data_IF_264871756964
#
_entry.id   IF_264871756964
#
_cell.length_a   1.000
_cell.length_b   1.000
_cell.length_c   1.000
_cell.angle_alpha   90.00
_cell.angle_beta   90.00
_cell.angle_gamma   90.00
#
_symmetry.space_group_name_H-M   'P 1'
#
loop_
_entity.id
_entity.type
_entity.pdbx_description
1 polymer ?
#
# COMPACT_ATOMS: atom_id res chain seq x y z
N UNK A 1 9.17 0.71 -28.59
CA UNK A 1 9.55 1.29 -29.56
C UNK A 1 8.81 1.48 -30.29
N UNK A 2 8.33 2.68 -30.78
CA UNK A 2 6.94 2.94 -31.29
C UNK A 2 7.48 3.91 -32.59
N UNK A 3 7.53 3.21 -33.94
CA UNK A 3 6.89 3.93 -35.10
C UNK A 3 5.76 3.86 -36.20
N UNK A 4 5.44 5.48 -36.40
CA UNK A 4 4.56 5.86 -36.91
C UNK A 4 4.80 6.19 -38.40
N UNK A 5 4.57 5.22 -39.58
CA UNK A 5 5.23 5.31 -40.94
C UNK A 5 3.72 4.93 -41.67
N UNK A 6 3.60 5.13 -42.76
CA UNK A 6 3.02 5.21 -44.00
C UNK A 6 3.73 3.83 -44.46
N UNK A 7 3.03 2.63 -44.90
CA UNK A 7 1.73 2.30 -44.92
C UNK A 7 1.33 1.85 -43.15
N UNK A 8 2.43 0.83 -42.73
CA UNK A 8 2.19 0.33 -41.55
C UNK A 8 2.76 0.92 -40.35
N UNK A 9 2.30 1.46 -39.34
CA UNK A 9 2.78 1.76 -38.02
C UNK A 9 3.28 0.43 -37.17
N UNK A 10 4.17 0.55 -36.79
CA UNK A 10 4.97 -0.78 -35.70
C UNK A 10 4.97 -0.45 -34.52
N UNK A 11 4.36 -1.01 -33.18
CA UNK A 11 4.73 -0.81 -32.01
C UNK A 11 5.47 -2.06 -31.85
N UNK A 12 6.64 -2.20 -31.34
CA UNK A 12 7.34 -3.19 -30.64
C UNK A 12 8.24 -2.72 -29.25
N UNK A 13 7.87 -4.39 -28.30
CA UNK A 13 7.51 -4.01 -27.33
C UNK A 13 8.75 -5.61 -26.62
N UNK A 14 9.81 -5.33 -25.81
CA UNK A 14 9.76 -6.60 -25.17
C UNK A 14 9.04 -7.52 -24.60
N UNK A 15 8.28 -7.08 -23.90
CA UNK A 15 7.68 -7.96 -23.40
C UNK A 15 5.60 -7.12 -23.57
N UNK A 16 4.77 -8.03 -23.13
CA UNK A 16 3.55 -7.33 -22.98
C UNK A 16 2.92 -6.40 -22.42
N UNK A 17 3.68 -6.24 -21.47
CA UNK A 17 3.50 -4.97 -21.00
C UNK A 17 3.76 -3.74 -21.55
N UNK A 18 4.95 -3.57 -22.36
CA UNK A 18 5.54 -2.86 -23.29
C UNK A 18 4.39 -2.31 -24.17
N UNK A 19 4.01 -3.12 -24.97
CA UNK A 19 2.69 -2.79 -25.92
C UNK A 19 2.06 -2.20 -25.32
N UNK A 20 1.00 -2.47 -24.03
CA UNK A 20 -0.07 -1.61 -23.47
C UNK A 20 0.05 -0.18 -22.56
N UNK A 21 1.38 0.04 -22.87
CA UNK A 21 2.02 1.31 -22.52
C UNK A 21 2.71 2.37 -23.92
N UNK A 22 2.82 1.15 -24.96
CA UNK A 22 2.72 1.98 -26.31
C UNK A 22 1.82 2.62 -26.61
N UNK A 23 0.55 1.35 -26.56
CA UNK A 23 -0.95 1.61 -26.96
C UNK A 23 -1.49 2.93 -26.53
N UNK A 24 -1.44 3.24 -25.09
CA UNK A 24 -1.67 4.69 -24.80
C UNK A 24 -0.70 5.86 -24.88
N UNK A 25 0.31 5.25 -25.84
CA UNK A 25 1.10 6.88 -26.04
C UNK A 25 0.89 6.61 -27.73
N UNK A 26 0.41 5.95 -28.20
CA UNK A 26 -0.40 5.98 -30.15
C UNK A 26 -1.54 6.25 -29.69
N UNK A 27 -2.71 6.21 -28.81
CA UNK A 27 -3.78 6.92 -28.74
C UNK A 27 -3.68 8.19 -28.63
N UNK A 28 -2.92 8.46 -27.67
CA UNK A 28 -2.67 10.19 -27.59
C UNK A 28 -1.71 10.79 -28.54
N UNK A 29 -1.56 10.18 -29.85
CA UNK A 29 -0.63 10.64 -30.85
C UNK A 29 -1.68 10.95 -31.96
N UNK A 30 -3.20 10.60 -32.16
CA UNK A 30 -4.08 10.43 -33.11
C UNK A 30 -5.14 11.94 -32.48
N UNK A 31 -5.31 12.40 -33.37
CA UNK A 31 -6.20 13.71 -33.09
C UNK A 31 -6.86 14.39 -34.23
N UNK A 32 -8.01 14.82 -34.34
CA UNK A 32 -8.76 15.10 -35.37
C UNK A 32 -8.80 16.22 -35.54
N UNK A 33 -8.81 16.96 -36.92
CA UNK A 33 -9.04 18.57 -37.39
C UNK A 33 -10.04 18.90 -37.48
N UNK A 34 -10.20 20.35 -37.93
CA UNK A 34 -11.08 20.86 -38.09
C UNK A 34 -12.68 20.77 -38.55
N UNK A 35 -12.16 19.75 -39.56
CA UNK A 35 -13.01 19.29 -40.17
C UNK A 35 -13.79 17.13 -39.63
N UNK A 36 -12.96 17.20 -38.84
CA UNK A 36 -13.32 15.44 -38.35
C UNK A 36 -12.80 14.36 -38.79
N UNK A 37 -11.63 15.06 -39.43
CA UNK A 37 -10.36 13.49 -40.46
C UNK A 37 -9.88 13.41 -38.98
N UNK A 38 -9.20 11.91 -38.32
CA UNK A 38 -8.11 11.36 -37.92
C UNK A 38 -6.79 11.70 -38.32
N UNK A 39 -6.19 12.17 -37.57
CA UNK A 39 -4.66 12.44 -37.93
C UNK A 39 -3.96 11.61 -37.02
N UNK A 40 -2.66 11.26 -37.57
CA UNK A 40 -1.58 11.37 -36.67
C UNK A 40 0.03 11.62 -37.23
N UNK A 41 0.80 12.05 -36.87
CA UNK A 41 2.17 12.50 -37.37
C UNK A 41 3.16 11.50 -37.49
N UNK A 42 4.08 11.22 -38.22
CA UNK A 42 4.74 11.07 -38.77
C UNK A 42 5.70 10.82 -37.78
N UNK A 43 6.63 9.78 -36.74
CA UNK A 43 7.25 9.55 -35.72
C UNK A 43 8.04 8.77 -35.39
N UNK A 44 9.12 9.15 -34.18
CA UNK A 44 10.05 7.49 -33.83
C UNK A 44 9.76 7.97 -32.23
N UNK A 45 9.37 6.67 -31.35
CA UNK A 45 9.30 7.16 -30.03
C UNK A 45 10.41 5.83 -29.46
N UNK A 46 10.98 6.23 -28.40
CA UNK A 46 11.66 4.89 -27.65
C UNK A 46 11.74 5.38 -26.43
N UNK A 47 10.85 4.94 -25.58
CA UNK A 47 9.77 5.33 -24.36
C UNK A 47 10.11 4.07 -23.13
N UNK A 48 10.49 4.12 -21.85
CA UNK A 48 10.61 3.29 -20.98
C UNK A 48 10.61 4.20 -19.07
N UNK A 49 10.10 3.63 -18.35
CA UNK A 49 9.83 4.03 -16.76
C UNK A 49 11.32 4.57 -16.43
N UNK A 50 11.32 5.62 -16.26
CA UNK A 50 12.35 6.11 -14.96
C UNK A 50 12.16 5.01 -13.81
N UNK A 51 11.06 4.73 -13.17
CA UNK A 51 10.88 3.68 -12.08
C UNK A 51 10.07 2.69 -12.43
N UNK A 52 10.46 1.43 -11.54
CA UNK A 52 9.28 0.52 -12.26
C UNK A 52 8.37 0.50 -10.87
N UNK A 53 8.26 0.91 -9.75
CA UNK A 53 7.22 0.91 -8.79
C UNK A 53 6.29 2.37 -8.93
N UNK A 54 5.57 2.36 -9.77
CA UNK A 54 4.15 3.49 -10.15
C UNK A 54 3.10 3.01 -9.36
N UNK A 55 2.87 3.76 -8.13
CA UNK A 55 1.29 3.19 -7.21
C UNK A 55 0.50 4.71 -7.01
N UNK A 56 -0.62 3.68 -6.88
CA UNK A 56 -1.90 4.80 -6.19
C UNK A 56 -2.39 4.06 -5.38
N UNK A 57 -2.02 4.15 -3.91
CA UNK A 57 -3.61 3.85 -2.84
C UNK A 57 -4.31 4.63 -2.84
N UNK A 58 -5.33 3.56 -2.95
CA UNK A 58 -6.92 3.28 -2.47
C UNK A 58 -7.08 3.01 -1.11
N UNK A 59 -8.06 3.57 -0.14
CA UNK A 59 -8.28 3.30 1.09
C UNK A 59 -9.47 3.10 1.16
N UNK A 60 -10.52 1.95 1.03
CA UNK A 60 -11.47 0.97 1.11
C UNK A 60 -12.40 1.00 2.29
N UNK A 61 -11.56 1.93 3.68
CA UNK A 61 -12.23 0.89 4.61
C UNK A 61 -12.91 2.54 5.20
N UNK A 62 -12.14 3.70 5.46
CA UNK A 62 -12.67 4.83 6.10
C UNK A 62 -13.96 5.34 5.66
N UNK A 63 -14.19 4.81 3.78
CA UNK A 63 -15.47 4.90 3.65
C UNK A 63 -15.16 3.73 2.28
N UNK A 64 -16.25 2.60 2.03
CA UNK A 64 -16.11 1.75 1.11
C UNK A 64 -16.14 2.21 -0.33
N UNK A 65 -15.18 1.76 -0.76
CA UNK A 65 -15.68 2.42 -2.65
C UNK A 65 -16.20 1.05 -3.36
N UNK A 66 -17.23 1.40 -4.07
CA UNK A 66 -18.44 0.47 -4.90
C UNK A 66 -16.89 0.05 -6.10
N UNK A 67 -17.28 -1.35 -6.39
CA UNK A 67 -16.47 -1.63 -7.56
C UNK A 67 -16.03 -0.93 -8.72
N UNK A 68 -17.01 -0.50 -8.97
CA UNK A 68 -16.64 0.36 -10.38
C UNK A 68 -15.99 1.51 -9.85
N UNK A 69 -16.18 2.10 -8.83
CA UNK A 69 -15.27 3.39 -8.71
C UNK A 69 -13.55 2.71 -9.00
N UNK A 70 -13.13 1.32 -8.07
CA UNK A 70 -12.33 0.86 -8.16
C UNK A 70 -11.41 0.74 -9.60
N UNK A 71 -12.41 0.22 -10.39
CA UNK A 71 -12.44 -0.43 -11.39
C UNK A 71 -12.12 0.80 -12.72
N UNK A 72 -12.41 1.91 -12.43
CA UNK A 72 -12.68 3.23 -13.42
C UNK A 72 -11.18 3.82 -13.14
N UNK A 73 -10.55 3.49 -11.76
CA UNK A 73 -9.55 4.42 -11.91
C UNK A 73 -8.24 3.32 -11.63
N UNK A 74 -8.56 1.74 -12.09
CA UNK A 74 -7.98 1.17 -12.67
C UNK A 74 -7.44 2.01 -14.56
N UNK A 75 -8.51 2.06 -14.98
CA UNK A 75 -8.80 2.49 -16.03
C UNK A 75 -7.63 4.37 -16.45
N UNK A 76 -7.96 4.75 -15.32
CA UNK A 76 -7.62 6.07 -15.48
C UNK A 76 -5.79 5.91 -14.90
N UNK A 77 -5.59 4.85 -14.12
CA UNK A 77 -4.22 4.74 -13.90
C UNK A 77 -3.40 4.10 -15.21
N UNK A 78 -4.13 3.37 -15.84
CA UNK A 78 -3.33 2.61 -17.55
C UNK A 78 -3.24 4.09 -18.17
N UNK A 79 -3.92 4.98 -18.35
CA UNK A 79 -4.08 5.85 -19.33
C UNK A 79 -2.75 6.72 -18.52
N UNK A 80 -2.55 6.68 -17.31
CA UNK A 80 -1.09 7.57 -16.89
C UNK A 80 0.26 6.45 -16.87
N UNK A 81 0.10 5.23 -17.22
CA UNK A 81 0.55 4.69 -17.40
C UNK A 81 1.52 4.10 -15.97
N UNK A 82 0.31 4.28 -14.64
CA UNK A 82 0.49 3.73 -13.34
C UNK A 82 0.50 1.90 -13.60
N UNK A 83 1.38 1.25 -12.03
CA UNK A 83 1.11 -0.11 -12.50
C UNK A 83 1.26 -0.46 -11.33
N UNK A 84 0.73 -0.29 -10.12
CA UNK A 84 0.81 -0.46 -8.65
C UNK A 84 -0.67 -0.13 -8.00
N UNK A 85 -1.60 -0.74 -8.05
CA UNK A 85 -2.49 -0.73 -6.96
C UNK A 85 -2.21 -1.28 -5.67
N UNK A 86 -2.08 -0.53 -4.89
CA UNK A 86 -2.46 -0.48 -3.28
C UNK A 86 -2.91 -0.34 -2.64
N UNK A 87 -3.19 -1.23 -2.55
CA UNK A 87 -5.37 -1.57 -2.15
C UNK A 87 -5.43 -1.34 -0.50
N UNK A 88 -5.42 -0.17 0.30
CA UNK A 88 -5.83 -0.47 1.82
C UNK A 88 -7.14 -0.66 2.39
N UNK A 89 -7.23 -2.04 2.13
CA UNK A 89 -8.31 -2.72 2.01
C UNK A 89 -8.99 -2.53 3.31
N UNK A 90 -8.51 -2.42 4.86
CA UNK A 90 -8.97 -3.07 5.89
C UNK A 90 -8.43 -1.44 7.04
N UNK A 91 -9.38 -0.96 7.84
CA UNK A 91 -8.68 0.02 8.68
C UNK A 91 -9.32 -0.46 9.97
N UNK A 92 -9.12 0.81 11.41
CA UNK A 92 -10.34 0.93 12.50
C UNK A 92 -11.32 0.86 12.04
N UNK A 93 -11.86 1.51 11.17
CA UNK A 93 -13.90 1.96 10.76
C UNK A 93 -14.58 0.91 10.11
N UNK A 94 -13.50 0.38 9.03
CA UNK A 94 -14.46 -1.09 8.38
C UNK A 94 -13.75 -2.15 8.17
N UNK A 95 -14.07 -3.04 7.94
CA UNK A 95 -13.70 -4.26 7.33
C UNK A 95 -14.34 -4.87 6.00
N UNK A 96 -14.03 -4.48 5.03
CA UNK A 96 -15.18 -4.48 3.72
C UNK A 96 -14.59 -6.16 3.25
N UNK A 97 -13.01 -6.29 3.63
CA UNK A 97 -12.74 -7.78 2.49
C UNK A 97 -13.53 -8.70 3.65
N UNK A 98 -14.00 -9.88 2.45
CA UNK A 98 -14.67 -10.98 2.99
C UNK A 98 -13.80 -12.12 3.24
N UNK A 99 -12.93 -12.33 4.23
CA UNK A 99 -12.25 -13.46 4.55
C UNK A 99 -13.28 -14.74 4.16
N UNK A 100 -12.56 -15.95 3.48
CA UNK A 100 -13.27 -17.61 3.66
C UNK A 100 -13.12 -18.03 5.18
N UNK A 101 -11.83 -17.91 5.37
CA UNK A 101 -11.29 -18.56 6.80
C UNK A 101 -11.84 -17.60 7.99
N UNK A 102 -12.43 -16.65 7.76
CA UNK A 102 -13.00 -15.85 8.95
C UNK A 102 -14.07 -14.72 8.52
N UNK A 103 -15.35 -15.74 8.36
CA UNK A 103 -16.16 -14.47 7.53
C UNK A 103 -16.88 -13.70 8.67
N UNK A 104 -16.76 -14.03 10.04
CA UNK A 104 -17.36 -12.91 10.89
C UNK A 104 -16.36 -11.04 10.84
N UNK A 105 -15.34 -11.66 10.03
CA UNK A 105 -14.56 -10.08 10.02
C UNK A 105 -15.62 -9.36 9.23
N UNK A 106 -15.69 -9.84 8.07
CA UNK A 106 -16.27 -8.99 6.94
C UNK A 106 -18.29 -8.40 7.89
N UNK A 107 -18.54 -9.83 8.51
CA UNK A 107 -19.83 -9.92 9.02
C UNK A 107 -20.21 -8.93 10.11
N UNK A 108 -18.93 -8.56 10.97
CA UNK A 108 -19.10 -7.84 11.99
C UNK A 108 -18.36 -6.13 11.41
N UNK A 109 -17.15 -6.57 11.32
CA UNK A 109 -16.16 -5.39 10.88
C UNK A 109 -16.71 -4.36 9.71
N UNK A 110 -17.58 -4.99 8.47
CA UNK A 110 -17.94 -3.80 7.67
C UNK A 110 -19.28 -3.13 8.41
N UNK A 111 -19.53 -1.97 7.52
CA UNK A 111 -20.20 -0.93 7.57
C UNK A 111 -21.58 -1.68 7.58
N UNK A 112 -21.72 -2.53 6.43
CA UNK A 112 -23.15 -3.38 6.60
C UNK A 112 -22.89 -4.44 5.45
N UNK A 113 -23.63 -5.51 5.53
CA UNK A 113 -23.81 -6.54 4.77
C UNK A 113 -23.23 -6.67 3.15
N UNK A 114 -24.24 -5.35 2.92
CA UNK A 114 -23.80 -4.99 1.34
C UNK A 114 -22.66 -4.08 0.85
N UNK A 115 -21.59 -3.63 2.17
CA UNK A 115 -20.54 -2.82 1.66
C UNK A 115 -19.17 -3.88 1.65
N UNK A 116 -18.96 -5.22 0.74
CA UNK A 116 -18.13 -6.03 1.18
C UNK A 116 -17.96 -5.93 0.36
N UNK A 117 -16.03 -6.29 0.10
CA UNK A 117 -15.23 -6.93 -1.17
C UNK A 117 -16.15 -8.61 -1.11
N UNK A 118 -16.10 -9.33 -1.73
CA UNK A 118 -16.87 -10.65 -1.73
C UNK A 118 -15.58 -11.29 -2.50
N UNK A 119 -14.87 -12.48 -2.48
CA UNK A 119 -14.02 -13.46 -3.25
C UNK A 119 -14.14 -13.07 -4.99
N UNK A 120 -15.09 -12.82 -5.51
CA UNK A 120 -15.50 -13.02 -6.38
C UNK A 120 -15.43 -11.34 -7.23
N UNK A 121 -15.70 -10.11 -6.26
CA UNK A 121 -15.12 -8.75 -6.04
C UNK A 121 -13.45 -8.49 -6.04
N UNK A 122 -12.84 -9.03 -5.45
CA UNK A 122 -11.07 -9.42 -5.55
C UNK A 122 -10.94 -9.60 -6.33
N UNK A 123 -11.11 -11.40 -6.93
CA UNK A 123 -10.99 -11.56 -8.33
C UNK A 123 -10.43 -10.16 -9.47
N UNK A 124 -12.02 -10.21 -9.56
CA UNK A 124 -12.63 -9.25 -10.75
C UNK A 124 -11.80 -8.13 -10.85
N UNK A 125 -11.27 -7.57 -9.26
CA UNK A 125 -9.79 -6.43 -8.99
C UNK A 125 -9.00 -6.67 -9.99
N UNK A 126 -8.58 -7.69 -9.45
CA UNK A 126 -6.96 -8.80 -10.03
C UNK A 126 -6.73 -8.61 -10.87
N UNK A 127 -7.81 -9.70 -12.11
CA UNK A 127 -7.95 -9.67 -13.49
C UNK A 127 -8.33 -8.24 -14.07
N UNK A 128 -8.74 -7.18 -13.51
CA UNK A 128 -9.12 -6.34 -14.44
C UNK A 128 -8.16 -5.28 -14.60
N UNK A 129 -7.44 -5.32 -13.44
CA UNK A 129 -5.85 -4.82 -12.75
C UNK A 129 -4.76 -4.89 -13.99
N UNK A 130 -5.05 -6.78 -13.99
CA UNK A 130 -3.84 -7.61 -14.58
C UNK A 130 -3.49 -7.47 -16.74
N UNK A 131 -4.90 -6.74 -16.89
CA UNK A 131 -5.40 -6.89 -18.38
C UNK A 131 -4.90 -5.45 -18.37
N UNK A 132 -4.05 -4.60 -18.09
CA UNK A 132 -4.01 -3.22 -17.97
C UNK A 132 -2.24 -3.44 -17.11
N UNK A 133 -1.81 -4.33 -17.28
CA UNK A 133 -0.32 -4.27 -16.67
C UNK A 133 -0.05 -3.64 -15.32
N UNK A 134 -1.25 -3.65 -14.35
CA UNK A 134 -1.49 -3.60 -12.70
C UNK A 134 -1.23 -4.50 -12.11
N UNK A 135 -0.30 -4.38 -11.12
CA UNK A 135 -0.45 -5.11 -9.96
C UNK A 135 -1.17 -4.61 -8.70
N UNK A 136 -1.86 -5.82 -8.45
CA UNK A 136 -2.43 -5.58 -6.65
C UNK A 136 -2.28 -5.46 -5.83
N UNK A 137 -1.09 -4.47 -4.79
CA UNK A 137 -0.51 -5.07 -3.92
C UNK A 137 -1.62 -4.28 -2.37
N UNK A 138 -2.04 -6.03 -1.70
CA UNK A 138 -3.11 -5.82 -0.36
C UNK A 138 -2.20 -5.54 0.49
N UNK A 139 -2.92 -4.66 1.09
CA UNK A 139 -2.46 -3.91 2.51
C UNK A 139 -3.28 -4.13 3.43
N UNK A 140 -2.91 -5.09 4.53
CA UNK A 140 -3.93 -5.34 5.52
C UNK A 140 -3.15 -5.08 7.07
N UNK A 141 -3.08 -3.67 7.23
CA UNK A 141 -1.91 -2.67 8.66
C UNK A 141 -2.20 -3.43 9.85
N UNK A 142 -1.21 -4.24 10.10
CA UNK A 142 -1.62 -4.78 11.63
C UNK A 142 -0.08 -3.93 12.49
N UNK A 143 0.42 -3.66 13.54
CA UNK A 143 -0.69 -4.18 14.36
C UNK A 143 -1.67 -2.50 14.80
N UNK A 144 -1.41 -1.31 14.56
CA UNK A 144 -2.08 -0.41 14.41
C UNK A 144 -3.34 -0.76 13.59
N UNK A 145 -4.42 0.20 13.34
CA UNK A 145 -5.41 0.27 12.45
C UNK A 145 -6.58 -1.12 12.42
N UNK A 146 -6.71 -1.34 13.71
CA UNK A 146 -7.11 -2.94 13.33
C UNK A 146 -8.82 -2.57 14.44
N UNK A 147 -9.25 -1.93 14.42
CA UNK A 147 -10.49 -1.74 15.66
C UNK A 147 -11.91 -2.70 15.29
N UNK A 148 -11.55 -2.41 13.67
CA UNK A 148 -12.66 -3.50 12.88
C UNK A 148 -12.83 -4.78 13.10
N UNK A 149 -11.39 -5.04 12.87
CA UNK A 149 -11.11 -6.80 13.27
C UNK A 149 -11.60 -7.06 14.62
N UNK A 150 -11.28 -6.25 15.76
CA UNK A 150 -11.70 -7.18 16.69
C UNK A 150 -13.62 -7.59 16.95
N UNK A 151 -14.01 -6.74 16.33
CA UNK A 151 -15.46 -7.01 16.05
C UNK A 151 -15.69 -8.45 15.56
N UNK A 152 -14.83 -9.06 14.75
CA UNK A 152 -15.52 -10.51 13.69
C UNK A 152 -14.70 -11.33 14.76
N UNK A 153 -12.70 -11.26 15.04
CA UNK A 153 -11.78 -12.19 16.13
C UNK A 153 -11.84 -11.56 17.40
N UNK A 154 -12.74 -12.59 18.18
CA UNK A 154 -12.52 -12.21 19.70
C UNK A 154 -11.22 -12.74 19.58
N UNK A 155 -10.56 -12.39 20.96
CA UNK A 155 -9.35 -12.47 21.83
C UNK A 155 -8.35 -11.90 20.78
N UNK A 156 -8.14 -10.77 19.91
CA UNK A 156 -7.44 -10.27 18.94
C UNK A 156 -6.70 -9.05 19.49
N UNK A 157 -7.70 -8.13 19.93
CA UNK A 157 -7.36 -6.52 20.26
C UNK A 157 -6.90 -6.20 21.50
N UNK A 158 -5.80 -5.42 21.97
CA UNK A 158 -5.84 -5.46 23.77
C UNK A 158 -6.65 -4.84 24.34
N UNK A 159 -6.96 -5.15 25.53
CA UNK A 159 -8.32 -4.40 26.59
C UNK A 159 -7.43 -3.55 26.67
N UNK A 160 -8.12 -2.26 26.91
CA UNK A 160 -7.33 -1.00 27.54
C UNK A 160 -7.67 -0.91 29.02
N UNK A 161 -7.04 -0.70 30.00
CA UNK A 161 -6.96 -0.17 31.34
C UNK A 161 -7.17 1.36 31.94
N UNK A 162 -7.64 1.37 33.01
CA UNK A 162 -7.65 2.10 33.86
C UNK A 162 -7.96 2.33 35.30
N UNK A 163 -7.29 2.72 36.38
CA UNK A 163 -7.76 2.35 37.97
C UNK A 163 -7.17 0.92 37.99
N UNK A 164 -6.52 0.20 37.02
CA UNK A 164 -6.58 -1.53 37.37
C UNK A 164 -8.39 -2.03 36.97
N UNK A 165 -8.87 -1.40 36.29
CA UNK A 165 -9.92 -1.95 35.97
C UNK A 165 -10.07 -2.09 34.12
N UNK A 166 -10.79 -3.05 33.50
CA UNK A 166 -10.53 -2.85 31.66
C UNK A 166 -12.00 -1.28 31.94
N UNK A 167 -11.30 -0.79 30.89
CA UNK A 167 -12.00 0.74 30.41
C UNK A 167 -13.52 0.44 29.23
N UNK A 168 -13.35 -1.20 28.66
CA UNK A 168 -14.25 -1.62 27.82
C UNK A 168 -13.72 -0.87 26.51
N UNK A 169 -12.17 0.11 26.10
CA UNK A 169 -12.06 0.07 25.14
C UNK A 169 -10.93 -0.62 24.26
N UNK A 170 -10.70 -1.21 23.01
CA UNK A 170 -9.32 -1.94 22.67
C UNK A 170 -8.63 -0.80 21.79
N UNK A 171 -7.10 -1.09 22.51
CA UNK A 171 -5.90 -0.64 21.43
C UNK A 171 -5.66 -1.51 19.86
N UNK A 172 -4.46 -1.52 20.11
CA UNK A 172 -3.80 -2.41 18.82
C UNK A 172 -3.94 -4.01 19.24
N UNK A 173 -3.35 -4.63 18.16
CA UNK A 173 -3.56 -6.20 18.13
C UNK A 173 -2.59 -6.82 19.29
N UNK A 174 -3.22 -7.44 20.64
CA UNK A 174 -2.17 -8.25 21.35
C UNK A 174 -1.41 -8.74 21.14
N UNK A 175 -0.10 -8.31 21.16
CA UNK A 175 1.14 -9.29 20.59
C UNK A 175 1.47 -10.41 21.79
N UNK A 176 0.86 -10.54 22.81
CA UNK A 176 1.21 -11.60 23.66
C UNK A 176 0.94 -12.87 23.63
N UNK A 177 -0.48 -12.70 22.91
CA UNK A 177 -1.42 -14.04 23.03
C UNK A 177 -0.43 -14.86 21.82
N UNK A 178 -0.63 -16.26 22.21
CA UNK A 178 -0.07 -16.86 20.96
C UNK A 178 -1.29 -17.09 19.81
N UNK A 179 -2.80 -17.05 20.56
CA UNK A 179 -4.25 -16.60 19.53
C UNK A 179 -4.05 -15.96 18.41
N UNK A 180 -3.18 -15.09 18.39
CA UNK A 180 -2.91 -13.79 17.56
C UNK A 180 -2.26 -14.30 16.28
N UNK A 181 -1.30 -15.10 16.51
CA UNK A 181 -0.07 -15.57 15.83
C UNK A 181 -0.58 -16.91 14.80
N UNK A 182 -1.86 -17.72 15.65
CA UNK A 182 -2.59 -18.69 15.09
C UNK A 182 -3.37 -17.91 14.05
N UNK A 183 -4.02 -16.75 14.28
CA UNK A 183 -4.91 -16.32 13.72
C UNK A 183 -4.08 -15.45 12.56
N UNK A 184 -3.27 -14.95 12.76
CA UNK A 184 -2.59 -14.39 11.26
C UNK A 184 -1.63 -15.17 10.75
N UNK A 185 -1.40 -16.23 11.40
CA UNK A 185 -0.57 -17.22 9.82
C UNK A 185 -1.64 -17.95 9.16
N UNK A 186 -3.09 -17.86 9.72
CA UNK A 186 -3.87 -18.88 8.86
C UNK A 186 -4.68 -17.86 8.05
N UNK A 187 -4.74 -16.48 8.66
CA UNK A 187 -4.97 -15.25 7.52
C UNK A 187 -4.48 -14.87 6.29
N UNK A 188 -3.21 -14.76 6.61
CA UNK A 188 -2.25 -14.44 5.74
C UNK A 188 -1.62 -15.28 4.94
N UNK A 189 -1.85 -16.71 5.15
CA UNK A 189 -2.04 -18.10 4.70
C UNK A 189 -2.97 -18.00 3.15
N UNK A 190 -4.13 -17.27 3.13
CA UNK A 190 -5.68 -16.50 2.45
C UNK A 190 -5.36 -15.82 1.72
N UNK A 191 -4.66 -14.79 2.21
CA UNK A 191 -4.49 -13.52 1.41
C UNK A 191 -3.42 -13.81 0.51
N UNK A 192 -1.90 -14.56 0.63
CA UNK A 192 -0.92 -14.74 0.01
C UNK A 192 -1.64 -16.32 -1.00
N UNK A 193 -2.99 -16.81 -1.03
CA UNK A 193 -3.37 -17.33 -2.22
C UNK A 193 -4.22 -16.76 -2.78
N UNK A 194 -4.91 -15.54 -2.03
CA UNK A 194 -6.01 -14.72 -2.70
C UNK A 194 -5.30 -14.03 -3.91
N UNK A 195 -4.02 -13.31 -3.48
CA UNK A 195 -3.43 -11.85 -4.26
C UNK A 195 -2.33 -12.83 -4.79
N UNK A 196 -2.28 -12.65 -5.86
CA UNK A 196 -1.40 -13.18 -6.42
C UNK A 196 0.32 -12.41 -7.00
N UNK A 197 -0.07 -11.30 -6.63
CA UNK A 197 1.62 -10.49 -6.47
C UNK A 197 2.28 -10.61 -5.21
N UNK A 198 3.62 -10.79 -5.68
CA UNK A 198 4.76 -10.96 -4.93
C UNK A 198 5.21 -10.67 -3.66
N UNK A 199 4.27 -8.65 -3.25
CA UNK A 199 4.23 -8.58 -2.16
C UNK A 199 2.97 -8.28 -1.75
N UNK A 200 3.34 -8.35 -0.13
CA UNK A 200 2.24 -7.83 0.75
C UNK A 200 2.70 -6.74 1.56
N UNK A 201 1.85 -5.73 1.45
CA UNK A 201 1.84 -4.86 2.20
C UNK A 201 1.41 -4.97 4.06
N UNK A 202 2.09 -5.05 5.38
CA UNK A 202 1.74 -5.47 6.41
C UNK A 202 1.73 -4.43 6.96
N UNK A 203 1.50 -2.64 6.58
CA UNK A 203 1.12 -1.47 7.13
C UNK A 203 2.39 -1.59 8.50
N UNK A 204 2.05 -1.22 9.48
CA UNK A 204 3.02 -1.03 10.86
C UNK A 204 2.99 0.21 10.73
N UNK A 205 2.56 1.37 10.37
CA UNK A 205 2.23 2.70 10.88
C UNK A 205 1.77 2.87 12.43
N UNK A 206 2.01 4.34 13.10
CA UNK A 206 1.01 4.89 14.21
C UNK A 206 1.03 4.00 14.82
N UNK A 207 1.36 3.35 15.51
CA UNK A 207 1.14 2.36 16.60
C UNK A 207 0.72 2.70 17.79
N UNK A 208 -0.42 3.04 18.44
CA UNK A 208 -0.49 3.72 20.25
C UNK A 208 -0.34 2.66 21.16
N UNK A 209 0.84 2.48 21.33
CA UNK A 209 1.42 2.25 23.08
C UNK A 209 0.47 2.55 24.10
N UNK A 210 -0.47 3.20 24.22
CA UNK A 210 -1.00 3.68 25.79
C UNK A 210 -1.97 2.66 25.97
N UNK A 211 -2.47 1.58 25.31
CA UNK A 211 -3.50 0.83 25.78
C UNK A 211 -2.11 -0.07 25.83
N UNK A 212 -1.46 -0.37 25.20
CA UNK A 212 -0.44 -1.70 25.64
C UNK A 212 0.27 -1.10 27.11
N UNK A 213 0.59 -0.32 27.31
CA UNK A 213 1.14 0.45 28.58
C UNK A 213 0.20 0.48 30.03
N UNK A 214 -0.80 0.08 29.40
CA UNK A 214 -2.00 0.30 30.77
C UNK A 214 -2.80 -1.39 30.83
N UNK A 215 -2.39 -2.30 29.90
CA UNK A 215 -2.85 -3.87 29.76
C UNK A 215 -1.99 -4.11 31.04
N UNK A 216 -2.08 -4.73 32.22
CA UNK A 216 -1.65 -5.40 33.60
C UNK A 216 -0.66 -6.81 32.70
N UNK A 217 -1.43 -7.74 31.64
CA UNK A 217 -0.79 -8.91 31.13
C UNK A 217 0.73 -8.64 29.85
N UNK A 218 0.63 -7.25 28.95
CA UNK A 218 1.22 -7.16 28.41
C UNK A 218 2.72 -6.13 28.99
N UNK A 219 2.21 -5.59 30.12
CA UNK A 219 3.46 -5.57 31.12
C UNK A 219 4.07 -6.61 31.78
N UNK A 220 3.23 -7.42 32.49
CA UNK A 220 3.93 -8.58 32.63
C UNK A 220 4.80 -9.40 31.92
N UNK A 221 4.53 -9.49 30.38
CA UNK A 221 5.50 -10.16 28.84
C UNK A 221 6.63 -9.47 28.89
N UNK A 222 6.32 -7.56 28.70
CA UNK A 222 7.31 -6.89 28.98
C UNK A 222 8.68 -7.45 29.68
N UNK A 223 8.25 -7.04 31.32
CA UNK A 223 9.30 -8.07 32.31
C UNK A 223 9.48 -9.33 32.09
N UNK A 224 9.10 -10.39 31.17
CA UNK A 224 9.41 -11.92 31.21
C UNK A 224 10.57 -11.37 29.78
N UNK A 225 9.79 -10.81 28.66
CA UNK A 225 11.21 -10.55 27.90
C UNK A 225 12.19 -9.78 27.65
N UNK A 226 12.41 -8.51 29.18
CA UNK A 226 13.47 -7.96 29.36
C UNK A 226 13.04 -6.47 28.35
N UNK A 227 11.98 -6.19 28.03
CA UNK A 227 12.10 -4.83 27.23
C UNK A 227 11.33 -3.90 27.95
N UNK A 228 11.38 -3.56 29.27
CA UNK A 228 11.20 -2.73 30.20
C UNK A 228 10.25 -2.02 30.15
N UNK A 229 10.25 -0.56 29.77
CA UNK A 229 9.08 -0.09 29.20
C UNK A 229 9.29 0.99 27.94
N UNK A 230 9.82 0.08 27.11
CA UNK A 230 10.12 0.21 25.83
C UNK A 230 9.46 -0.77 24.84
N UNK A 231 7.78 0.05 24.47
CA UNK A 231 7.06 -0.41 23.68
C UNK A 231 7.04 -0.82 22.20
N UNK A 232 8.35 -0.01 21.80
CA UNK A 232 8.79 -0.10 20.40
C UNK A 232 9.37 -1.74 20.30
N UNK A 233 9.73 -1.95 21.49
CA UNK A 233 10.57 -3.41 20.95
C UNK A 233 9.69 -4.54 21.16
N UNK A 234 8.41 -4.20 21.78
CA UNK A 234 7.43 -4.69 21.78
C UNK A 234 6.58 -4.96 20.16
N UNK A 235 6.24 -4.17 19.58
CA UNK A 235 5.87 -4.03 18.04
C UNK A 235 6.88 -4.16 17.33
N UNK A 236 8.58 -4.17 17.53
CA UNK A 236 9.27 -4.97 16.95
C UNK A 236 9.24 -6.47 17.16
N UNK A 237 8.95 -7.09 18.36
CA UNK A 237 8.58 -8.49 18.12
C UNK A 237 7.04 -8.63 17.78
N UNK A 238 6.26 -8.20 17.31
CA UNK A 238 5.61 -8.51 16.76
C UNK A 238 5.52 -8.84 15.21
N UNK A 239 5.65 -7.63 14.96
CA UNK A 239 6.33 -7.35 13.13
C UNK A 239 6.95 -8.17 12.82
N UNK A 240 8.39 -8.96 13.54
CA UNK A 240 9.39 -9.67 12.89
C UNK A 240 8.02 -11.43 12.79
N UNK A 241 7.40 -11.45 13.97
CA UNK A 241 6.75 -12.74 13.36
C UNK A 241 5.78 -12.79 12.52
N UNK A 242 5.13 -11.36 12.19
CA UNK A 242 4.33 -10.89 11.12
C UNK A 242 5.31 -11.58 9.99
N UNK A 243 6.51 -10.85 9.95
CA UNK A 243 7.47 -11.07 8.48
C UNK A 243 7.64 -12.20 8.69
N UNK A 244 7.96 -13.02 9.62
CA UNK A 244 8.59 -14.79 9.55
C UNK A 244 6.85 -15.56 8.95
N UNK A 245 5.92 -15.44 9.81
CA UNK A 245 4.84 -15.76 8.85
C UNK A 245 4.27 -15.86 7.29
N UNK A 246 4.66 -14.72 6.74
CA UNK A 246 4.45 -13.89 5.65
C UNK A 246 5.44 -14.99 4.40
N UNK A 247 6.88 -14.56 5.30
CA UNK A 247 8.11 -15.59 4.27
C UNK A 247 7.53 -16.84 4.46
N UNK A 248 7.32 -17.58 5.13
CA UNK A 248 6.75 -18.63 5.17
C UNK A 248 5.98 -19.26 3.50
N UNK A 249 5.07 -18.34 3.22
CA UNK A 249 4.46 -18.03 1.87
C UNK A 249 4.90 -17.70 0.51
N UNK A 250 6.10 -18.00 0.57
CA UNK A 250 7.17 -16.94 -0.38
C UNK A 250 6.95 -15.32 -0.73
N UNK A 251 6.07 -14.97 -0.16
CA UNK A 251 5.72 -13.09 -0.07
C UNK A 251 6.92 -12.65 0.18
N UNK A 252 7.22 -11.32 -0.68
CA UNK A 252 8.32 -10.75 -0.23
C UNK A 252 6.94 -9.68 0.61
N UNK A 253 7.56 -8.71 1.58
CA UNK A 253 6.70 -7.67 2.72
C UNK A 253 7.34 -6.46 2.26
N UNK A 254 6.05 -5.26 2.72
CA UNK A 254 6.09 -3.86 2.61
C UNK A 254 5.48 -3.56 3.64
N UNK A 255 6.25 -2.49 4.26
CA UNK A 255 5.78 -2.07 5.60
C UNK A 255 6.02 -0.50 5.46
N UNK A 256 5.34 0.48 6.51
CA UNK A 256 5.34 1.82 6.27
C UNK A 256 6.91 2.14 7.23
N UNK A 257 7.53 3.48 7.22
CA UNK A 257 8.68 3.56 8.08
C UNK A 257 9.05 3.61 9.28
N UNK A 258 7.56 3.55 9.66
CA UNK A 258 8.11 3.34 11.55
C UNK A 258 8.34 2.05 11.96
N UNK A 259 8.14 0.60 11.33
CA UNK A 259 8.78 -0.43 11.39
C UNK A 259 10.66 -0.14 11.57
N UNK A 260 10.67 0.24 10.25
CA UNK A 260 11.93 0.53 10.39
C UNK A 260 12.95 1.90 11.27
N UNK A 261 12.09 2.46 11.81
CA UNK A 261 12.08 3.95 12.53
C UNK A 261 12.52 2.99 14.21
N UNK A 262 11.60 2.16 14.74
CA UNK A 262 11.54 1.32 15.62
C UNK A 262 12.47 0.85 15.78
N UNK A 263 13.41 0.34 14.39
CA UNK A 263 14.55 -0.59 14.69
C UNK A 263 13.96 -2.04 14.70
N UNK A 264 12.83 -2.42 14.06
CA UNK A 264 12.48 -4.29 13.98
C UNK A 264 14.19 -4.71 12.99
N UNK A 265 14.05 -5.36 13.65
CA UNK A 265 14.73 -6.76 12.32
C UNK A 265 14.07 -7.13 11.50
N UNK A 266 14.05 -6.10 10.45
CA UNK A 266 13.95 -6.37 8.67
C UNK A 266 14.55 -7.57 7.99
N UNK A 267 13.77 -8.03 7.13
CA UNK A 267 14.48 -9.05 6.49
C UNK A 267 15.00 -8.32 5.26
N UNK A 268 16.44 -8.56 4.49
CA UNK A 268 17.29 -7.79 3.42
C UNK A 268 16.28 -7.08 2.58
N UNK A 269 15.35 -8.11 2.29
CA UNK A 269 14.53 -8.33 0.60
C UNK A 269 12.80 -7.41 0.97
N UNK A 270 13.04 -7.11 2.14
CA UNK A 270 12.11 -6.18 2.64
C UNK A 270 11.74 -5.14 2.01
N UNK A 271 10.73 -4.18 1.57
CA UNK A 271 10.53 -2.73 0.98
C UNK A 271 10.08 -2.39 1.90
N UNK A 272 10.82 -0.62 2.12
CA UNK A 272 10.10 0.08 3.58
C UNK A 272 9.66 1.32 2.56
N UNK A 273 8.07 1.83 3.17
CA UNK A 273 7.36 3.06 2.45
C UNK A 273 7.64 4.28 3.30
N UNK A 274 8.53 4.94 3.06
CA UNK A 274 8.49 6.70 3.46
C UNK A 274 7.29 7.68 3.16
N UNK A 275 6.83 8.03 4.29
CA UNK A 275 5.58 8.53 3.98
C UNK A 275 5.02 10.44 4.73
N UNK A 276 6.42 9.72 6.03
CA UNK A 276 5.99 11.48 6.83
C UNK A 276 6.97 12.14 5.90
N UNK A 277 6.03 13.47 6.07
CA UNK A 277 6.90 14.73 5.12
C UNK A 277 7.89 15.32 5.73
N UNK A 278 8.03 14.78 7.13
CA UNK A 278 9.26 15.69 7.73
C UNK A 278 10.40 14.99 7.69
N UNK A 279 11.15 15.65 6.55
CA UNK A 279 12.65 15.25 6.32
C UNK A 279 12.78 13.57 5.62
N UNK A 280 11.84 14.04 4.86
CA UNK A 280 11.87 12.47 4.14
C UNK A 280 13.04 12.05 3.43
N UNK A 281 13.48 12.73 2.88
CA UNK A 281 14.81 13.09 2.21
C UNK A 281 16.05 12.59 3.35
N UNK A 282 15.79 12.74 4.77
CA UNK A 282 16.85 12.17 5.65
C UNK A 282 16.47 10.62 5.19
N UNK A 283 15.23 10.39 5.43
CA UNK A 283 14.85 8.75 5.35
C UNK A 283 14.88 8.13 4.84
N UNK A 284 14.90 8.42 3.31
CA UNK A 284 15.42 8.07 2.25
C UNK A 284 17.19 7.78 2.03
N UNK A 285 17.60 8.72 3.53
CA UNK A 285 18.77 8.36 3.28
C UNK A 285 19.45 7.04 4.09
N UNK A 286 18.90 7.31 5.36
CA UNK A 286 19.12 6.48 6.09
C UNK A 286 18.31 4.27 5.79
N UNK A 287 17.54 4.55 4.96
CA UNK A 287 16.31 3.67 4.79
C UNK A 287 17.60 3.08 3.51
N UNK A 288 17.85 3.46 2.18
CA UNK A 288 19.17 3.25 1.26
C UNK A 288 20.16 2.83 1.95
N UNK A 289 20.65 3.60 3.30
CA UNK A 289 22.24 3.44 3.52
C UNK A 289 22.08 1.96 4.49
N UNK A 290 20.97 1.99 4.53
CA UNK A 290 20.89 0.41 5.40
C UNK A 290 20.38 -0.99 4.46
N UNK A 291 20.35 -0.69 3.19
CA UNK A 291 20.81 -1.39 2.12
C UNK A 291 19.46 -2.00 2.09
N UNK A 292 18.24 -1.32 2.17
CA UNK A 292 16.78 -1.45 2.15
C UNK A 292 16.31 -1.04 0.67
N UNK A 293 15.57 -1.78 0.34
CA UNK A 293 14.36 -0.99 -0.83
C UNK A 293 13.54 -0.15 -0.57
N UNK A 294 13.19 1.04 -1.37
CA UNK A 294 12.25 1.87 -0.56
C UNK A 294 11.42 2.58 -1.92
N UNK A 295 10.19 2.90 -1.30
CA UNK A 295 9.20 3.35 -2.07
C UNK A 295 8.56 4.88 -1.56
N UNK A 296 8.73 5.88 -2.37
CA UNK A 296 8.10 7.13 -1.44
C UNK A 296 6.82 7.75 -1.64
N UNK A 297 6.14 7.95 -0.76
CA UNK A 297 4.91 8.42 -0.71
C UNK A 297 5.16 10.29 -0.21
N UNK A 298 5.87 10.31 0.95
CA UNK A 298 5.46 11.46 2.01
C UNK A 298 5.44 12.65 1.06
N UNK A 299 5.38 13.33 -0.18
CA UNK A 299 5.22 14.66 -0.68
C UNK A 299 3.90 14.47 -1.79
N UNK A 300 3.34 13.32 -1.83
CA UNK A 300 2.32 12.81 -2.71
C UNK A 300 1.03 12.21 -1.94
N UNK A 301 0.67 13.25 -0.30
CA UNK A 301 -0.47 12.58 -0.35
C UNK A 301 -1.84 13.81 -0.55
N UNK A 302 -2.30 12.94 -1.78
CA UNK A 302 -3.49 14.06 -2.45
C UNK A 302 -4.82 13.95 -1.73
N UNK A 303 -4.82 13.50 -0.63
CA UNK A 303 -5.88 13.84 0.42
C UNK A 303 -5.98 14.64 0.97
N UNK A 304 -4.32 15.34 1.26
CA UNK A 304 -4.22 17.00 1.41
C UNK A 304 -4.28 17.76 0.72
N UNK A 305 -6.12 18.15 0.54
CA UNK A 305 -5.97 19.40 -0.57
C UNK A 305 -5.50 20.50 -0.02
N UNK A 306 -5.47 21.70 -1.55
CA UNK A 306 -4.90 22.86 -1.06
C UNK A 306 -5.31 23.70 -2.05
N UNK A 307 -6.23 25.11 -2.02
CA UNK A 307 -6.55 25.94 -2.65
C UNK A 307 -5.17 26.00 -3.61
N UNK A 308 -5.41 26.27 -5.24
CA UNK A 308 -4.75 26.74 -6.45
C UNK A 308 -4.23 25.53 -7.35
N UNK A 309 -2.98 25.72 -7.57
CA UNK A 309 -2.32 24.39 -8.34
C UNK A 309 -1.09 24.06 -7.64
N UNK A 310 -1.68 22.71 -6.54
CA UNK A 310 -0.82 21.93 -6.10
C UNK A 310 -0.47 20.61 -6.68
N UNK A 311 -0.90 20.23 -7.87
CA UNK A 311 -0.25 19.60 -8.98
C UNK A 311 1.40 19.95 -9.04
N UNK A 312 1.72 21.19 -9.34
CA UNK A 312 2.70 21.58 -9.59
C UNK A 312 3.84 21.00 -8.31
N UNK A 313 3.51 21.00 -6.99
CA UNK A 313 3.93 20.83 -5.59
C UNK A 313 4.36 19.29 -6.20
N UNK A 314 3.57 18.85 -6.74
CA UNK A 314 3.61 17.30 -6.75
C UNK A 314 4.88 16.56 -7.83
N UNK A 315 4.54 17.00 -8.96
CA UNK A 315 5.33 17.78 -10.12
C UNK A 315 6.78 17.75 -9.76
N UNK A 316 7.11 18.68 -9.09
CA UNK A 316 8.32 19.24 -8.97
C UNK A 316 9.61 18.42 -7.90
N UNK A 317 9.02 17.57 -7.27
CA UNK A 317 9.60 16.45 -6.12
C UNK A 317 10.80 15.37 -6.94
N UNK A 318 11.60 15.70 -6.93
CA UNK A 318 12.54 15.08 -7.20
C UNK A 318 13.27 13.72 -6.14
N UNK A 319 12.76 12.57 -6.47
CA UNK A 319 13.49 11.47 -5.61
C UNK A 319 13.92 10.95 -5.18
N UNK A 320 15.37 11.30 -6.10
CA UNK A 320 16.66 11.02 -5.77
C UNK A 320 17.61 12.14 -5.33
N UNK A 321 16.62 13.36 -4.93
CA UNK A 321 16.98 14.62 -4.60
C UNK A 321 17.46 14.05 -2.81
N UNK A 322 18.59 13.58 -2.36
CA UNK A 322 18.65 13.36 -0.70
C UNK A 322 20.30 13.26 -0.66
N UNK A 323 19.99 13.41 0.80
CA UNK A 323 21.84 12.92 1.10
C UNK A 323 22.16 11.48 1.36
N UNK A 324 23.50 11.63 0.07
CA UNK A 324 23.91 9.84 0.17
C UNK A 324 25.29 9.89 -0.49
N UNK A 325 26.21 9.13 -0.56
CA UNK A 325 27.45 8.89 -1.20
C UNK A 325 27.16 8.76 -2.14
N UNK A 326 28.31 9.04 -3.29
CA UNK A 326 28.18 8.83 -4.46
C UNK A 326 27.87 6.91 -5.14
N UNK A 327 28.59 6.06 -3.65
CA UNK A 327 28.48 4.64 -3.78
C UNK A 327 26.89 4.73 -3.97
N UNK A 328 26.37 5.31 -2.47
CA UNK A 328 25.00 4.90 -2.30
C UNK A 328 23.94 5.28 -3.59
N UNK A 329 24.30 6.54 -3.57
CA UNK A 329 23.64 7.25 -5.36
C UNK A 329 23.48 6.07 -6.48
N UNK A 330 24.84 6.05 -6.74
CA UNK A 330 24.87 4.75 -7.99
C UNK A 330 23.84 3.52 -7.65
N UNK A 331 23.93 2.91 -6.55
CA UNK A 331 22.99 1.72 -6.05
C UNK A 331 21.92 2.35 -5.89
N UNK A 332 21.39 3.75 -5.94
CA UNK A 332 20.10 3.72 -5.45
C UNK A 332 19.17 3.81 -6.84
N UNK A 333 19.47 4.35 -7.78
CA UNK A 333 18.70 4.13 -9.07
C UNK A 333 18.47 2.84 -9.52
N UNK A 334 17.19 2.70 -9.59
CA UNK A 334 16.81 1.43 -9.56
C UNK A 334 16.29 0.15 -9.42
N UNK A 335 17.78 0.65 -7.80
CA UNK A 335 17.85 -1.04 -7.30
C UNK A 335 17.69 -0.91 -6.03
N UNK A 336 17.55 0.67 -5.19
CA UNK A 336 17.30 0.67 -4.11
C UNK A 336 15.93 2.00 -3.95
N UNK A 337 15.80 2.51 -4.71
CA UNK A 337 14.46 3.53 -5.03
C UNK A 337 13.88 3.07 -5.79
N UNK A 338 12.85 2.42 -6.04
CA UNK A 338 12.38 1.66 -7.23
C UNK A 338 10.88 2.31 -7.54
N UNK A 339 10.77 3.55 -6.97
CA UNK A 339 9.95 4.00 -7.55
C UNK A 339 9.20 5.27 -6.39
N UNK A 340 7.51 4.98 -6.53
CA UNK A 340 6.98 5.89 -5.32
C UNK A 340 4.67 5.50 -5.60
N UNK A 341 4.10 6.32 -4.46
CA UNK A 341 3.04 6.33 -4.55
C UNK A 341 2.26 7.68 -4.24
N UNK A 342 1.10 8.00 -5.15
CA UNK A 342 -0.08 9.04 -5.10
C UNK A 342 -1.04 8.37 -3.38
N UNK A 343 -0.72 8.93 -2.65
CA UNK A 343 -1.91 7.84 -1.63
C UNK A 343 -2.82 8.79 -1.15
N UNK A 344 -4.23 8.20 -1.46
CA UNK A 344 -5.45 9.05 -1.50
C UNK A 344 -6.20 8.36 -0.37
N UNK A 345 -6.26 8.68 0.51
CA UNK A 345 -6.41 8.18 2.06
C UNK A 345 -7.85 9.16 2.41
N UNK A 346 -8.99 7.93 2.80
CA UNK A 346 -10.38 7.71 2.76
C UNK A 346 -11.14 8.47 3.95
N UNK A 347 -10.56 9.05 4.68
CA UNK A 347 -11.64 10.42 5.44
C UNK A 347 -12.34 10.95 5.22
N UNK A 348 -12.09 11.83 4.14
CA UNK A 348 -13.10 12.67 3.40
C UNK A 348 -13.10 12.52 1.61
N UNK A 349 -12.96 10.82 1.70
CA UNK A 349 -13.03 10.92 0.07
C UNK A 349 -14.21 9.28 0.38
N UNK A 350 -14.83 9.81 -0.95
CA UNK A 350 -15.44 8.38 -0.84
C UNK A 350 -15.81 8.55 -2.43
N UNK A 351 -16.97 7.72 -3.25
CA UNK A 351 -17.44 7.51 -4.68
C UNK A 351 -17.94 8.90 -5.46
N UNK A 352 -18.32 10.09 -4.24
CA UNK A 352 -18.57 11.58 -4.72
C UNK A 352 -17.49 12.28 -4.99
N UNK A 353 -16.49 11.89 -4.68
CA UNK A 353 -15.45 12.81 -4.73
C UNK A 353 -13.93 12.28 -5.19
N UNK A 354 -14.23 10.79 -5.10
CA UNK A 354 -12.70 9.84 -5.56
C UNK A 354 -12.05 10.16 -6.59
N UNK A 355 -12.95 10.39 -7.51
CA UNK A 355 -12.07 10.94 -9.16
C UNK A 355 -12.09 12.09 -9.32
N UNK A 356 -12.84 13.22 -9.20
CA UNK A 356 -11.99 14.64 -9.43
C UNK A 356 -11.00 14.69 -8.67
N UNK A 357 -10.74 14.38 -7.41
CA UNK A 357 -9.62 14.60 -6.53
C UNK A 357 -8.54 13.82 -7.10
N UNK A 358 -8.28 12.62 -7.38
CA UNK A 358 -7.46 11.77 -8.03
C UNK A 358 -6.90 12.40 -9.37
N UNK A 359 -7.52 12.78 -10.21
CA UNK A 359 -7.15 12.96 -11.27
C UNK A 359 -7.38 14.49 -11.95
#
# INVERSE_FOLDING_TARGET
HLTVTEPVAILKAYEVWGALRGLETFSQMVHEDDYGSFLVNESEINDFPRFAHRGVLLDTSRHYLPLKSILTNLDAMAFNKFNVLHWHIVDDQSFPYQSIYFPELSDKGAYSSNLIYTPTDVRLVIEYARLRGIRVIPEFDTPGHTQSWGKGQKDLLTPCYSGGQPTGSFGPVNPVWNTTYDFMTKFFKEISSVFPDEVIHLGGDEVDFSCWKSNPEVKEFMKKQGFGTDYAKLESYYVQNILDIVSSYNKGQMVWQEVFDHKAQLKPDTVVQVWMANNYAHELSSVTGAGFTTVLSAPWYLDYISYGQDWKKYYSVEPLNFPGSEKQKKLVIGKLVIGGEACLWGEFVDATNLTPRLW
#
